data_IF_353823189329
#
_entry.id   IF_353823189329
#
_cell.length_a   1.000
_cell.length_b   1.000
_cell.length_c   1.000
_cell.angle_alpha   90.00
_cell.angle_beta   90.00
_cell.angle_gamma   90.00
#
_symmetry.space_group_name_H-M   'P 1'
#
loop_
_entity.id
_entity.type
_entity.pdbx_description
1 polymer ?
#
# COMPACT_ATOMS: atom_id res chain seq x y z
N UNK A 1 0.16 -30.64 9.55
CA UNK A 1 0.90 -29.55 8.80
C UNK A 1 0.29 -28.32 8.83
N UNK A 2 1.20 -27.11 8.62
CA UNK A 2 0.98 -25.93 8.67
C UNK A 2 1.26 -25.48 7.23
N UNK A 3 -0.15 -25.03 6.64
CA UNK A 3 -0.16 -24.82 5.28
C UNK A 3 0.66 -22.96 5.26
N UNK A 4 1.76 -22.79 4.50
CA UNK A 4 2.29 -22.36 4.11
C UNK A 4 1.73 -21.60 3.58
N UNK A 5 2.24 -19.62 3.37
CA UNK A 5 1.19 -18.44 2.80
C UNK A 5 1.75 -18.67 1.78
N UNK A 6 0.66 -18.56 0.92
CA UNK A 6 0.93 -18.40 -0.78
C UNK A 6 0.29 -17.66 -1.19
N UNK A 7 0.66 -16.77 -2.33
CA UNK A 7 -0.06 -15.84 -3.23
C UNK A 7 0.48 -16.16 -4.39
N UNK A 8 -1.06 -15.73 -5.03
CA UNK A 8 -1.11 -15.79 -6.73
C UNK A 8 -1.31 -14.18 -7.50
N UNK A 9 -0.46 -14.04 -8.64
CA UNK A 9 -1.56 -12.86 -9.37
C UNK A 9 -2.42 -13.06 -10.54
N UNK A 10 -2.94 -12.45 -9.74
CA UNK A 10 -4.42 -13.44 -10.91
C UNK A 10 -4.79 -12.24 -11.99
N UNK A 11 -4.04 -11.13 -12.06
CA UNK A 11 -3.98 -10.48 -13.08
C UNK A 11 -3.47 -9.04 -12.69
N UNK A 12 -2.91 -8.61 -14.03
CA UNK A 12 -2.13 -6.81 -14.14
C UNK A 12 -2.99 -6.58 -15.54
N UNK A 13 -3.80 -5.61 -14.74
CA UNK A 13 -4.59 -4.60 -16.41
C UNK A 13 -4.35 -3.04 -16.26
N UNK A 14 -3.64 -2.88 -17.73
CA UNK A 14 -3.08 -1.34 -17.42
C UNK A 14 -4.46 -0.56 -17.97
N UNK A 15 -4.30 0.15 -17.43
CA UNK A 15 -5.42 1.63 -17.76
C UNK A 15 -4.61 2.54 -19.18
N UNK A 16 -5.89 2.45 -19.80
CA UNK A 16 -5.71 3.07 -21.47
C UNK A 16 -5.26 4.60 -20.97
N UNK A 17 -3.76 4.79 -21.25
CA UNK A 17 -3.29 6.19 -20.79
C UNK A 17 -3.68 7.35 -21.86
N UNK A 18 -4.36 6.90 -22.94
CA UNK A 18 -4.76 7.98 -23.96
C UNK A 18 -5.21 9.59 -23.88
N UNK A 19 -5.78 9.37 -22.52
CA UNK A 19 -5.96 10.60 -22.04
C UNK A 19 -5.70 11.82 -20.76
N UNK A 20 -4.36 11.43 -20.41
CA UNK A 20 -3.38 11.82 -19.08
C UNK A 20 -2.99 13.27 -20.25
N UNK A 21 -2.97 14.36 -19.89
CA UNK A 21 -1.61 15.48 -19.72
C UNK A 21 -0.41 15.23 -19.40
N UNK A 22 -0.50 14.60 -18.55
CA UNK A 22 1.08 14.12 -17.79
C UNK A 22 1.51 13.03 -18.25
N UNK A 23 0.68 11.75 -18.24
CA UNK A 23 1.73 10.50 -18.37
C UNK A 23 1.92 10.60 -20.04
N UNK A 24 3.11 10.14 -20.02
CA UNK A 24 4.02 10.12 -21.30
C UNK A 24 3.85 8.74 -21.91
N UNK A 25 4.55 7.60 -20.95
CA UNK A 25 4.53 6.00 -21.28
C UNK A 25 4.66 5.05 -19.68
N UNK A 26 4.75 4.14 -19.46
CA UNK A 26 4.92 3.66 -18.59
C UNK A 26 4.83 2.00 -18.39
N UNK A 27 5.47 0.99 -18.11
CA UNK A 27 5.57 -0.12 -18.25
C UNK A 27 5.03 -0.78 -16.42
N UNK A 28 4.78 -2.10 -16.38
CA UNK A 28 4.87 -2.69 -15.02
C UNK A 28 5.65 -4.11 -15.70
N UNK A 29 6.33 -4.08 -14.51
CA UNK A 29 7.91 -5.22 -15.39
C UNK A 29 7.59 -6.38 -14.44
N UNK A 30 7.26 -6.66 -13.39
CA UNK A 30 6.73 -6.97 -12.10
C UNK A 30 5.76 -6.93 -10.82
N UNK A 31 4.79 -7.16 -10.80
CA UNK A 31 4.61 -8.91 -10.44
C UNK A 31 4.01 -9.29 -12.08
N UNK A 32 3.87 -9.88 -12.73
CA UNK A 32 3.10 -10.66 -14.34
C UNK A 32 2.27 -11.37 -13.55
N UNK A 33 0.91 -11.50 -14.33
CA UNK A 33 -0.40 -12.34 -13.95
C UNK A 33 0.59 -13.69 -14.40
N UNK A 34 0.05 -14.96 -12.77
CA UNK A 34 0.46 -15.74 -12.95
C UNK A 34 1.56 -16.14 -12.26
N UNK A 35 2.09 -15.12 -11.46
CA UNK A 35 2.97 -15.06 -10.41
C UNK A 35 3.01 -15.73 -9.31
N UNK A 36 3.11 -16.43 -8.82
CA UNK A 36 2.98 -17.58 -7.73
C UNK A 36 3.93 -17.72 -6.88
N UNK A 37 4.12 -17.20 -5.61
CA UNK A 37 5.28 -17.54 -4.37
C UNK A 37 4.62 -17.78 -3.10
N UNK A 38 5.36 -18.73 -2.52
CA UNK A 38 5.19 -19.07 -0.82
C UNK A 38 6.00 -18.14 -0.68
N UNK A 39 5.46 -17.17 -0.20
CA UNK A 39 5.95 -15.87 0.31
C UNK A 39 4.97 -14.63 1.08
N UNK A 40 5.18 -14.01 2.34
CA UNK A 40 4.60 -13.03 2.31
C UNK A 40 4.81 -11.26 1.96
N UNK A 41 5.73 -11.49 0.83
CA UNK A 41 6.53 -10.09 0.23
C UNK A 41 6.51 -10.71 -1.24
N UNK A 42 6.26 -9.50 -2.26
CA UNK A 42 5.76 -9.40 -3.54
C UNK A 42 6.63 -8.51 -4.01
N UNK A 43 7.12 -8.39 -5.21
CA UNK A 43 8.35 -7.76 -5.75
C UNK A 43 7.43 -6.72 -6.78
N UNK A 44 7.38 -5.49 -6.58
CA UNK A 44 6.80 -4.70 -7.53
C UNK A 44 7.69 -3.75 -8.21
N UNK A 45 7.85 -3.28 -9.55
CA UNK A 45 8.67 -2.85 -10.61
C UNK A 45 8.55 -2.50 -11.72
N UNK A 46 9.11 -1.17 -12.03
CA UNK A 46 8.79 -0.77 -13.39
C UNK A 46 9.45 0.60 -13.89
N UNK A 47 8.88 1.00 -14.60
CA UNK A 47 8.95 2.42 -14.91
C UNK A 47 8.04 3.41 -15.72
N UNK A 48 7.99 4.58 -15.09
CA UNK A 48 7.20 5.73 -15.84
C UNK A 48 7.82 7.18 -16.19
N UNK A 49 7.24 7.66 -17.17
CA UNK A 49 7.92 8.39 -17.73
C UNK A 49 6.41 9.46 -17.55
N UNK A 50 7.22 11.10 -17.66
CA UNK A 50 5.89 12.34 -17.66
C UNK A 50 6.18 12.66 -19.26
N UNK A 51 5.22 13.58 -19.41
CA UNK A 51 5.16 14.05 -20.72
C UNK A 51 5.68 15.24 -20.53
N UNK A 52 5.73 16.08 -19.69
CA UNK A 52 6.25 17.85 -19.10
C UNK A 52 7.31 17.91 -18.34
N UNK A 53 6.68 17.21 -17.16
CA UNK A 53 7.23 16.73 -15.68
C UNK A 53 7.64 15.37 -15.60
N UNK A 54 9.15 15.59 -15.25
CA UNK A 54 9.13 13.61 -14.59
C UNK A 54 8.11 13.23 -13.32
N UNK A 55 7.83 12.07 -13.09
CA UNK A 55 7.18 11.50 -12.29
C UNK A 55 7.84 11.70 -10.75
N UNK A 56 7.37 11.77 -9.73
CA UNK A 56 8.06 12.21 -8.40
C UNK A 56 8.10 10.66 -7.86
N UNK A 57 6.92 9.84 -8.22
CA UNK A 57 6.94 8.28 -7.39
C UNK A 57 5.68 7.57 -8.32
N UNK A 58 5.70 6.54 -8.04
CA UNK A 58 4.60 5.85 -8.12
C UNK A 58 3.97 5.14 -6.67
N UNK A 59 2.56 5.43 -6.77
CA UNK A 59 1.61 5.13 -5.13
C UNK A 59 0.76 3.68 -5.60
N UNK A 60 1.10 2.67 -5.12
CA UNK A 60 0.14 1.77 -4.36
C UNK A 60 -1.40 1.77 -3.89
N UNK A 61 -2.53 1.99 -4.47
CA UNK A 61 -3.74 2.71 -3.43
C UNK A 61 -4.44 1.25 -3.51
N UNK A 62 -5.01 1.26 -1.81
CA UNK A 62 -5.51 0.24 -1.93
C UNK A 62 -7.10 1.05 -1.07
N UNK A 63 -8.00 0.61 -1.76
CA UNK A 63 -9.32 1.04 -1.32
C UNK A 63 -9.00 2.85 -2.37
N UNK A 64 -9.51 3.94 -0.67
CA UNK A 64 -9.41 5.26 -1.14
C UNK A 64 -7.76 5.62 -0.31
N UNK A 65 -6.54 4.85 0.09
CA UNK A 65 -5.95 4.91 0.68
C UNK A 65 -4.38 4.68 0.11
N UNK A 66 -3.10 5.24 0.62
CA UNK A 66 -2.36 4.88 -0.14
C UNK A 66 -1.29 3.91 0.68
N UNK A 67 -1.48 2.81 0.19
CA UNK A 67 -1.43 1.31 0.78
C UNK A 67 0.84 1.58 0.67
N UNK A 68 1.23 1.93 -0.49
CA UNK A 68 2.87 2.50 -0.59
C UNK A 68 3.09 3.59 -1.43
N UNK A 69 4.28 4.54 -1.12
CA UNK A 69 4.68 5.04 -2.21
C UNK A 69 6.30 4.52 -2.82
N UNK A 70 6.63 4.50 -3.99
CA UNK A 70 7.96 3.88 -3.96
C UNK A 70 8.29 5.34 -5.38
N UNK A 71 9.86 5.46 -4.75
CA UNK A 71 10.29 6.45 -5.24
C UNK A 71 11.16 5.77 -7.14
N UNK A 72 11.24 7.12 -7.91
CA UNK A 72 11.65 6.51 -8.74
C UNK A 72 13.19 7.01 -9.12
N UNK A 73 14.12 6.62 -8.40
CA UNK A 73 15.13 5.97 -7.93
C UNK A 73 15.58 5.43 -8.90
N UNK A 74 15.46 3.92 -9.67
CA UNK A 74 15.62 2.54 -10.14
C UNK A 74 16.40 3.82 -11.95
N UNK A 75 17.66 3.01 -11.95
CA UNK A 75 18.39 3.80 -13.18
C UNK A 75 17.83 2.87 -14.10
N UNK A 76 16.97 3.62 -15.22
CA UNK A 76 16.57 2.46 -16.98
C UNK A 76 17.13 3.07 -18.17
N UNK A 77 18.52 2.70 -18.36
CA UNK A 77 18.90 3.22 -19.74
C UNK A 77 18.66 2.02 -21.34
N UNK A 78 18.17 1.52 -20.31
CA UNK A 78 16.92 0.85 -22.15
C UNK A 78 16.56 1.64 -22.15
N UNK A 79 15.66 2.62 -21.62
CA UNK A 79 14.08 3.34 -21.10
C UNK A 79 15.24 4.87 -21.86
N UNK A 80 16.01 5.11 -21.21
CA UNK A 80 16.45 6.29 -21.98
C UNK A 80 16.98 6.49 -23.39
N UNK A 81 17.58 5.63 -23.89
CA UNK A 81 17.76 4.79 -25.07
C UNK A 81 16.52 5.05 -26.25
N UNK A 82 14.96 4.96 -25.68
CA UNK A 82 14.12 4.83 -26.30
C UNK A 82 13.60 5.99 -26.14
N UNK A 83 13.73 6.90 -25.30
CA UNK A 83 12.67 7.83 -25.36
C UNK A 83 14.12 9.30 -24.58
N UNK A 84 15.01 9.45 -25.61
CA UNK A 84 15.88 10.29 -25.80
C UNK A 84 15.38 11.78 -25.23
N UNK A 85 14.29 12.62 -25.39
CA UNK A 85 13.81 13.49 -25.20
C UNK A 85 12.71 13.49 -24.11
N UNK A 86 12.51 12.89 -23.50
CA UNK A 86 11.64 13.12 -21.89
C UNK A 86 12.09 13.51 -20.82
N UNK A 87 11.60 14.22 -20.29
CA UNK A 87 11.69 14.63 -18.94
C UNK A 87 12.39 13.46 -18.15
N UNK A 88 13.81 13.63 -17.73
CA UNK A 88 14.62 12.39 -16.55
C UNK A 88 14.26 10.77 -16.86
N UNK A 89 14.54 10.71 -18.26
CA UNK A 89 14.59 9.39 -18.44
C UNK A 89 15.40 8.47 -18.13
N UNK A 90 16.81 9.21 -17.33
CA UNK A 90 17.32 8.41 -17.06
C UNK A 90 17.07 7.50 -15.35
N UNK A 91 16.41 7.98 -14.83
CA UNK A 91 15.69 7.83 -13.22
C UNK A 91 14.04 7.65 -13.18
N UNK A 92 13.80 6.81 -13.77
CA UNK A 92 12.05 6.35 -14.66
C UNK A 92 11.67 5.70 -13.78
N UNK A 93 12.55 4.22 -13.24
CA UNK A 93 12.49 3.39 -13.07
C UNK A 93 12.10 3.06 -11.35
N UNK A 94 11.10 2.47 -10.74
CA UNK A 94 10.83 2.09 -9.40
C UNK A 94 10.97 0.56 -9.21
N UNK A 95 11.16 0.61 -8.09
CA UNK A 95 11.33 -0.91 -7.39
C UNK A 95 10.93 -1.16 -6.23
N UNK A 96 10.40 -2.11 -5.48
CA UNK A 96 10.12 -2.60 -4.17
C UNK A 96 9.80 -3.82 -3.49
N UNK A 97 10.15 -4.40 -2.63
CA UNK A 97 9.31 -5.50 -1.98
C UNK A 97 7.89 -4.73 -1.23
N UNK A 98 7.24 -5.54 -1.31
CA UNK A 98 5.81 -5.12 -0.35
C UNK A 98 5.53 -6.24 0.46
N UNK A 99 5.45 -6.02 1.51
CA UNK A 99 4.48 -6.85 2.19
C UNK A 99 2.88 -7.08 2.14
N UNK A 100 2.47 -8.24 1.54
CA UNK A 100 1.08 -8.82 1.17
C UNK A 100 0.47 -9.02 2.10
N UNK A 101 1.29 -9.71 3.44
CA UNK A 101 0.24 -10.39 4.45
C UNK A 101 -0.53 -10.07 5.30
N UNK A 102 -0.83 -8.73 5.58
CA UNK A 102 -1.74 -8.08 5.91
C UNK A 102 -3.30 -7.55 4.68
N UNK A 103 -3.39 -7.91 3.86
CA UNK A 103 -4.13 -7.79 2.47
C UNK A 103 -5.30 -8.55 2.19
N UNK A 104 -6.58 -8.46 1.88
CA UNK A 104 -7.78 -9.29 2.17
C UNK A 104 -6.99 -10.52 1.18
N UNK A 105 -7.78 -12.07 1.08
CA UNK A 105 -7.44 -12.98 0.90
C UNK A 105 -7.70 -12.63 -0.63
N UNK A 106 -8.38 -11.94 -1.64
CA UNK A 106 -8.23 -11.30 -2.71
C UNK A 106 -8.31 -9.58 -2.44
N UNK A 107 -7.55 -9.01 -2.87
CA UNK A 107 -7.16 -7.96 -2.78
C UNK A 107 -7.06 -6.83 -4.29
N UNK A 108 -7.04 -5.83 -4.12
CA UNK A 108 -7.34 -5.05 -5.65
C UNK A 108 -6.43 -3.66 -5.65
N UNK A 109 -5.09 -3.89 -6.05
CA UNK A 109 -4.14 -2.61 -5.76
C UNK A 109 -4.18 -1.55 -7.01
N UNK A 110 -4.33 -0.45 -6.83
CA UNK A 110 -4.25 0.29 -8.25
C UNK A 110 -2.72 0.83 -8.43
N UNK A 111 -2.29 0.70 -9.07
CA UNK A 111 -0.70 1.42 -9.58
C UNK A 111 -1.28 3.18 -9.87
N UNK A 112 -0.80 3.89 -9.35
CA UNK A 112 -0.66 5.59 -9.91
C UNK A 112 0.81 6.09 -10.10
N UNK A 113 0.81 6.45 -10.96
CA UNK A 113 2.11 8.36 -11.29
C UNK A 113 1.55 9.72 -10.51
N UNK A 114 2.53 10.02 -9.47
CA UNK A 114 2.67 11.16 -8.95
C UNK A 114 3.20 11.86 -10.13
N UNK A 115 2.79 13.51 -10.00
CA UNK A 115 3.28 14.30 -10.73
C UNK A 115 3.34 15.42 -9.77
N UNK A 116 4.87 16.43 -10.26
CA UNK A 116 4.53 17.62 -9.36
C UNK A 116 3.01 18.51 -9.16
N UNK A 117 2.65 18.64 -10.27
CA UNK A 117 1.70 19.52 -10.73
C UNK A 117 0.29 19.25 -10.62
N UNK A 118 0.11 18.02 -10.47
CA UNK A 118 -1.19 17.16 -11.01
C UNK A 118 -1.69 16.29 -10.48
N UNK A 119 -2.76 16.24 -10.81
CA UNK A 119 -3.89 14.60 -9.72
C UNK A 119 -2.94 13.19 -9.63
N UNK A 120 -2.29 12.43 -9.06
CA UNK A 120 -2.43 11.09 -9.35
C UNK A 120 -3.02 10.52 -10.90
N UNK A 121 -1.86 9.84 -11.58
CA UNK A 121 -2.79 9.19 -12.58
C UNK A 121 -2.90 8.05 -12.84
N UNK A 122 -3.62 7.18 -12.84
CA UNK A 122 -3.83 5.81 -12.89
C UNK A 122 -2.85 5.03 -13.94
N UNK A 123 -2.25 3.93 -13.88
CA UNK A 123 -1.64 3.14 -14.77
C UNK A 123 -2.06 1.57 -14.68
N UNK A 124 -2.11 1.23 -13.65
CA UNK A 124 -2.55 -0.44 -14.03
C UNK A 124 -3.18 -0.92 -12.26
N UNK A 125 -4.15 -2.05 -12.44
CA UNK A 125 -4.73 -2.74 -11.57
C UNK A 125 -4.38 -4.05 -11.86
N UNK A 126 -3.75 -3.97 -9.94
CA UNK A 126 -3.11 -5.84 -9.77
C UNK A 126 -3.98 -6.02 -9.24
N UNK A 127 -4.84 -7.45 -9.17
CA UNK A 127 -5.48 -8.28 -8.44
C UNK A 127 -4.71 -9.51 -8.24
N UNK A 128 -4.87 -9.39 -7.02
CA UNK A 128 -3.93 -10.88 -6.23
C UNK A 128 -5.28 -11.72 -5.05
N UNK A 129 -4.58 -12.81 -5.09
CA UNK A 129 -5.02 -13.97 -4.17
C UNK A 129 -3.86 -14.10 -3.22
N UNK A 130 -4.34 -14.88 -2.07
CA UNK A 130 -3.56 -15.18 -0.94
C UNK A 130 -4.64 -16.31 -0.35
N UNK A 131 -3.86 -17.31 -0.19
CA UNK A 131 -4.57 -18.53 0.60
C UNK A 131 -3.91 -17.84 2.61
N UNK A 132 -3.35 -16.75 2.58
CA UNK A 132 -3.26 -16.40 4.19
C UNK A 132 -4.28 -16.14 4.52
N UNK A 133 -4.76 -16.86 5.69
CA UNK A 133 -5.87 -16.69 6.48
C UNK A 133 -5.57 -15.36 6.67
N UNK A 134 -6.20 -14.09 6.52
CA UNK A 134 -6.11 -13.21 7.42
C UNK A 134 -5.90 -12.98 8.80
N UNK A 135 -4.57 -12.38 9.28
CA UNK A 135 -4.74 -12.50 10.88
C UNK A 135 -5.87 -11.61 10.97
N UNK A 136 -6.32 -11.82 11.58
CA UNK A 136 -7.11 -10.83 12.53
C UNK A 136 -6.63 -10.39 13.09
N UNK A 137 -6.59 -9.20 13.54
CA UNK A 137 -5.47 -8.32 13.71
C UNK A 137 -5.63 -8.98 15.44
N UNK A 138 -4.94 -8.95 16.12
CA UNK A 138 -5.26 -9.34 17.40
C UNK A 138 -5.91 -8.95 18.23
N UNK A 139 -6.07 -7.55 17.89
CA UNK A 139 -7.24 -6.42 18.10
C UNK A 139 -8.84 -6.83 17.72
N UNK A 140 -9.08 -7.43 16.12
CA UNK A 140 -10.31 -7.82 15.99
C UNK A 140 -10.44 -9.48 16.94
N UNK A 141 -9.57 -10.22 17.18
CA UNK A 141 -9.07 -11.57 17.97
C UNK A 141 -9.91 -11.36 19.53
N UNK A 142 -9.33 -10.41 20.09
CA UNK A 142 -9.87 -9.65 21.11
C UNK A 142 -11.65 -9.23 21.40
N UNK A 143 -11.62 -8.42 20.44
CA UNK A 143 -13.17 -7.82 20.08
C UNK A 143 -14.09 -9.21 19.82
N UNK A 144 -13.84 -9.90 18.83
CA UNK A 144 -15.16 -11.08 18.86
C UNK A 144 -14.88 -12.06 19.46
N UNK A 145 -13.63 -12.15 20.59
CA UNK A 145 -13.41 -13.39 21.81
C UNK A 145 -14.71 -12.59 22.94
N UNK A 146 -14.25 -11.25 22.85
CA UNK A 146 -15.32 -10.28 23.93
C UNK A 146 -16.64 -10.56 23.61
N UNK A 147 -17.36 -10.01 22.62
CA UNK A 147 -18.21 -9.94 22.01
C UNK A 147 -19.17 -11.27 22.15
N UNK A 148 -18.38 -12.51 21.90
CA UNK A 148 -19.23 -13.59 22.27
C UNK A 148 -19.29 -14.09 23.80
N UNK A 149 -18.47 -13.41 24.70
CA UNK A 149 -18.03 -13.68 25.95
C UNK A 149 -19.56 -12.70 26.87
N UNK A 150 -19.71 -11.93 26.20
CA UNK A 150 -20.50 -10.52 27.11
C UNK A 150 -20.03 -9.51 28.03
N UNK A 151 -18.47 -9.51 27.60
CA UNK A 151 -17.68 -8.69 28.62
C UNK A 151 -17.49 -7.22 28.15
N UNK A 152 -17.96 -6.65 26.61
CA UNK A 152 -17.88 -5.37 26.57
C UNK A 152 -18.32 -4.11 27.42
N UNK A 153 -19.32 -4.81 28.69
CA UNK A 153 -19.68 -3.56 29.84
C UNK A 153 -18.86 -3.27 30.27
N UNK A 154 -17.76 -4.14 31.19
CA UNK A 154 -16.86 -4.35 31.80
C UNK A 154 -15.48 -3.93 31.86
N UNK A 155 -15.78 -4.11 30.47
CA UNK A 155 -14.31 -3.57 29.16
C UNK A 155 -14.46 -2.01 29.51
N UNK A 156 -15.12 -1.44 29.17
CA UNK A 156 -15.89 -0.28 28.67
C UNK A 156 -15.66 0.62 29.84
N UNK A 157 -16.34 -0.37 30.95
CA UNK A 157 -16.55 0.38 32.44
C UNK A 157 -15.37 0.49 32.89
N UNK A 158 -14.41 -0.26 33.00
CA UNK A 158 -12.72 -0.44 33.35
C UNK A 158 -12.17 0.59 32.67
N UNK A 159 -12.19 0.50 31.01
CA UNK A 159 -11.42 1.65 30.95
C UNK A 159 -11.93 3.35 30.81
N UNK A 160 -13.25 3.53 31.45
CA UNK A 160 -13.93 4.72 31.66
C UNK A 160 -13.30 5.14 33.07
N UNK A 161 -13.19 4.13 33.93
CA UNK A 161 -12.82 3.93 35.62
C UNK A 161 -10.89 4.82 34.96
N UNK A 162 -10.12 3.93 34.49
CA UNK A 162 -8.71 4.11 34.39
C UNK A 162 -8.54 5.74 33.55
N UNK A 163 -9.46 5.94 32.75
CA UNK A 163 -8.80 7.04 32.17
C UNK A 163 -9.99 8.69 33.04
N UNK A 164 -10.67 8.30 34.05
CA UNK A 164 -10.80 8.96 35.25
C UNK A 164 -10.24 9.68 36.43
N UNK A 165 -9.33 8.54 36.67
CA UNK A 165 -7.75 8.41 37.11
C UNK A 165 -7.10 8.93 36.77
N UNK A 166 -6.47 8.99 35.69
CA UNK A 166 -5.77 9.28 35.05
C UNK A 166 -5.90 11.17 35.02
N UNK A 167 -7.00 11.31 34.90
CA UNK A 167 -7.41 12.67 34.84
C UNK A 167 -7.09 13.47 35.89
N UNK A 168 -7.51 12.51 36.95
CA UNK A 168 -7.41 13.21 38.64
C UNK A 168 -6.01 13.16 38.85
N UNK A 169 -4.99 12.04 38.17
CA UNK A 169 -3.76 12.35 38.42
C UNK A 169 -3.20 13.75 37.89
N UNK A 170 -3.33 14.22 36.81
CA UNK A 170 -3.04 15.22 35.77
C UNK A 170 -3.10 16.20 36.90
N UNK A 171 -4.96 16.60 37.36
CA UNK A 171 -4.94 17.23 38.07
C UNK A 171 -4.51 17.64 39.08
N UNK A 172 -3.97 16.73 40.23
CA UNK A 172 -3.47 16.83 41.20
C UNK A 172 -1.64 17.08 41.01
N UNK A 173 -1.17 16.86 40.06
CA UNK A 173 0.44 17.33 39.51
C UNK A 173 0.37 18.67 39.15
N UNK A 174 -0.86 19.25 38.25
CA UNK A 174 -0.77 20.71 38.00
C UNK A 174 -1.04 21.63 39.30
N UNK A 175 -1.81 21.02 40.25
CA UNK A 175 -2.11 21.52 41.16
C UNK A 175 -0.67 21.61 42.53
N UNK A 176 0.47 20.76 42.25
CA UNK A 176 1.53 20.67 42.81
C UNK A 176 2.66 21.82 42.06
N UNK A 177 2.52 21.71 40.82
CA UNK A 177 3.58 22.44 40.09
C UNK A 177 2.82 23.93 40.40
N UNK A 178 1.99 24.46 40.80
CA UNK A 178 1.75 26.18 40.98
C UNK A 178 1.63 26.47 42.56
#
# INVERSE_FOLDING_TARGET
MTESFKYEVLDVSLVSGSESESLLAFSIDYPSKGTEADSTVMDVGGWVLGKTSPAMAVELIRGDSVFRSIPLNYPRPDVAKRYSKGPSAIKCGFQMSIDISGLSTEEELLFQAVFPDENPVPMATLKLWHNGKIPRTEAHRELVTSLGEGQLPSKLEQIKIDLERSRTFLQRVQSELG
#
